data_IF_212974873142
#
_entry.id   IF_212974873142
#
_cell.length_a   1.000
_cell.length_b   1.000
_cell.length_c   1.000
_cell.angle_alpha   90.00
_cell.angle_beta   90.00
_cell.angle_gamma   90.00
#
_symmetry.space_group_name_H-M   'P 1'
#
loop_
_entity.id
_entity.type
_entity.pdbx_description
1 polymer ?
#
# COMPACT_ATOMS: atom_id res chain seq x y z
N UNK A 1 -5.83 7.31 -3.68
CA UNK A 1 -4.34 8.06 -4.63
C UNK A 1 -5.30 7.99 -5.81
N UNK A 2 -5.35 9.38 -6.23
CA UNK A 2 -5.71 9.89 -7.32
C UNK A 2 -5.01 9.32 -8.84
N UNK A 3 -3.26 9.26 -8.39
CA UNK A 3 -2.28 9.14 -9.74
C UNK A 3 -2.33 7.55 -9.87
N UNK A 4 -3.13 6.73 -9.23
CA UNK A 4 -2.81 5.42 -9.50
C UNK A 4 -3.96 4.59 -10.24
N UNK A 5 -3.67 3.48 -11.14
CA UNK A 5 -4.43 3.28 -12.19
C UNK A 5 -5.49 2.29 -11.92
N UNK A 6 -5.07 1.88 -10.60
CA UNK A 6 -6.02 0.45 -10.02
C UNK A 6 -7.14 0.96 -9.26
N UNK A 7 -7.01 2.31 -8.22
CA UNK A 7 -8.07 3.15 -8.56
C UNK A 7 -9.51 3.77 -9.44
N UNK A 8 -8.30 4.29 -10.38
CA UNK A 8 -9.34 4.59 -11.41
C UNK A 8 -9.97 3.09 -11.92
N UNK A 9 -9.32 2.08 -12.34
CA UNK A 9 -9.92 1.18 -13.05
C UNK A 9 -11.54 0.79 -11.87
N UNK A 10 -11.08 0.36 -10.17
CA UNK A 10 -11.89 0.53 -9.81
C UNK A 10 -12.91 1.28 -9.65
N UNK A 11 -12.76 2.67 -10.34
CA UNK A 11 -13.90 3.60 -10.72
C UNK A 11 -14.29 3.21 -11.64
N UNK A 12 -14.34 2.13 -12.78
CA UNK A 12 -14.65 1.89 -13.85
C UNK A 12 -13.68 2.37 -14.93
N UNK A 13 -12.86 3.25 -14.98
CA UNK A 13 -12.08 3.56 -15.72
C UNK A 13 -11.61 2.09 -16.16
N UNK A 14 -12.14 2.19 -18.08
CA UNK A 14 -11.42 0.85 -18.97
C UNK A 14 -9.87 0.64 -18.91
N UNK A 15 -9.18 0.57 -18.43
CA UNK A 15 -7.79 0.69 -18.29
C UNK A 15 -7.11 -0.91 -18.42
N UNK A 16 -6.63 -1.39 -19.31
CA UNK A 16 -5.49 -2.83 -19.19
C UNK A 16 -4.39 -2.48 -18.03
N UNK A 17 -4.58 -3.24 -17.08
CA UNK A 17 -3.44 -3.15 -15.77
C UNK A 17 -2.05 -3.64 -15.82
N UNK A 18 -2.46 -4.17 -17.50
CA UNK A 18 -1.30 -4.89 -18.07
C UNK A 18 -0.45 -4.38 -18.81
N UNK A 19 -1.19 -3.31 -19.63
CA UNK A 19 -0.67 -2.93 -20.94
C UNK A 19 -1.33 -1.26 -19.94
N UNK A 20 -0.64 0.05 -19.85
CA UNK A 20 -1.08 1.39 -19.10
C UNK A 20 -0.42 2.35 -20.36
N UNK A 21 -1.53 3.20 -21.23
CA UNK A 21 -1.09 4.09 -21.63
C UNK A 21 -1.19 4.68 -21.41
N UNK A 22 0.36 6.19 -21.54
CA UNK A 22 -0.02 7.47 -20.40
C UNK A 22 -0.96 8.25 -21.03
N UNK A 23 -1.67 8.23 -22.46
CA UNK A 23 -2.91 8.88 -22.91
C UNK A 23 -4.07 8.60 -22.35
N UNK A 24 -4.59 7.50 -22.09
CA UNK A 24 -5.43 6.58 -21.15
C UNK A 24 -5.81 7.37 -19.94
N UNK A 25 -4.21 8.21 -19.20
CA UNK A 25 -4.72 8.39 -17.69
C UNK A 25 -4.45 9.89 -18.10
N UNK A 26 -5.86 10.42 -17.92
CA UNK A 26 -6.43 11.35 -18.39
C UNK A 26 -6.01 12.85 -17.38
N UNK A 27 -6.27 13.83 -17.27
CA UNK A 27 -5.35 15.10 -16.54
C UNK A 27 -5.46 14.56 -15.24
N UNK A 28 -4.64 15.30 -14.34
CA UNK A 28 -4.76 15.12 -12.63
C UNK A 28 -6.19 15.87 -12.22
N UNK A 29 -6.72 16.57 -12.95
CA UNK A 29 -8.25 17.20 -12.39
C UNK A 29 -9.19 16.46 -12.72
N UNK A 30 -9.54 15.74 -13.93
CA UNK A 30 -10.36 14.50 -14.21
C UNK A 30 -10.41 13.42 -13.45
N UNK A 31 -9.02 12.92 -13.39
CA UNK A 31 -8.66 11.82 -12.05
C UNK A 31 -9.35 12.13 -10.86
N UNK A 32 -9.13 12.87 -10.33
CA UNK A 32 -9.59 13.38 -8.68
C UNK A 32 -11.09 13.53 -8.92
N UNK A 33 -12.09 14.27 -9.63
CA UNK A 33 -13.01 14.34 -9.90
C UNK A 33 -13.54 12.36 -9.64
N UNK A 34 -13.23 11.85 -10.49
CA UNK A 34 -13.60 10.51 -10.85
C UNK A 34 -13.20 9.83 -9.51
N UNK A 35 -12.24 9.83 -8.83
CA UNK A 35 -12.45 9.22 -7.46
C UNK A 35 -12.72 9.84 -6.46
N UNK A 36 -13.38 11.04 -6.65
CA UNK A 36 -14.03 11.82 -5.76
C UNK A 36 -15.79 11.69 -5.44
N UNK A 37 -16.00 11.41 -7.12
CA UNK A 37 -17.15 10.61 -7.34
C UNK A 37 -17.45 9.32 -6.85
N UNK A 38 -16.74 8.41 -6.69
CA UNK A 38 -16.79 7.32 -6.27
C UNK A 38 -16.46 6.67 -4.78
N UNK A 39 -16.53 6.77 -3.96
CA UNK A 39 -16.09 6.54 -2.65
C UNK A 39 -16.04 5.01 -2.02
N UNK A 40 -16.57 4.23 -3.14
CA UNK A 40 -16.57 2.56 -3.17
C UNK A 40 -15.38 1.85 -3.94
N UNK A 41 -15.00 2.65 -5.01
CA UNK A 41 -13.88 2.54 -5.66
C UNK A 41 -12.23 2.58 -4.88
N UNK A 42 -12.85 4.05 -4.26
CA UNK A 42 -11.68 4.25 -2.79
C UNK A 42 -11.32 3.93 -1.91
N UNK A 43 -12.25 3.30 -1.20
CA UNK A 43 -12.28 1.79 -0.30
C UNK A 43 -11.81 0.61 -0.92
N UNK A 44 -11.94 0.26 -1.86
CA UNK A 44 -11.69 -0.93 -2.64
C UNK A 44 -10.10 -0.96 -2.93
N UNK A 45 -9.74 0.54 -3.11
CA UNK A 45 -8.32 0.45 -3.74
C UNK A 45 -7.96 0.38 -2.25
N UNK A 46 -8.11 1.08 -1.19
CA UNK A 46 -7.32 1.08 -0.02
C UNK A 46 -7.41 -0.21 0.55
N UNK A 47 -8.37 -0.96 1.01
CA UNK A 47 -8.79 -2.23 1.15
C UNK A 47 -7.67 -3.48 0.00
N UNK A 48 -7.32 -3.07 -1.07
CA UNK A 48 -6.72 -3.86 -1.82
C UNK A 48 -5.02 -3.28 -0.89
N UNK A 49 -4.83 -2.26 -1.33
CA UNK A 49 -3.62 -1.94 -0.64
C UNK A 49 -2.95 -2.23 0.46
N UNK A 50 -3.80 -2.09 1.58
CA UNK A 50 -3.38 -2.48 2.96
C UNK A 50 -3.43 -3.97 3.03
N UNK A 51 -4.43 -4.67 2.55
CA UNK A 51 -4.21 -6.14 2.62
C UNK A 51 -2.55 -6.77 2.10
N UNK A 52 -2.51 -6.13 0.87
CA UNK A 52 -1.06 -6.49 0.38
C UNK A 52 0.25 -6.04 0.75
N UNK A 53 0.06 -4.55 1.86
CA UNK A 53 0.68 -4.43 2.54
C UNK A 53 1.35 -5.36 3.70
N UNK A 54 0.15 -5.57 4.24
CA UNK A 54 0.10 -6.54 5.36
C UNK A 54 0.52 -7.82 5.16
N UNK A 55 -0.11 -8.53 3.61
CA UNK A 55 0.44 -9.49 3.68
C UNK A 55 2.17 -10.38 2.91
N UNK A 56 2.64 -8.74 2.21
CA UNK A 56 3.56 -8.91 1.00
C UNK A 56 4.86 -8.19 1.88
N UNK A 57 4.61 -7.30 2.68
CA UNK A 57 6.11 -6.78 3.35
C UNK A 57 5.88 -6.64 5.10
N UNK A 58 4.88 -6.31 5.94
CA UNK A 58 4.57 -6.98 7.13
C UNK A 58 5.24 -8.24 7.61
N UNK A 59 4.07 -9.42 6.95
CA UNK A 59 4.16 -10.75 7.13
C UNK A 59 5.45 -11.71 6.28
N UNK A 60 5.75 -10.89 5.30
CA UNK A 60 6.44 -11.42 4.45
C UNK A 60 7.89 -11.03 4.62
N UNK A 61 7.74 -10.13 5.77
CA UNK A 61 9.02 -10.22 6.43
C UNK A 61 10.26 -8.73 6.02
N UNK A 62 9.46 -7.88 5.10
CA UNK A 62 10.57 -6.40 4.76
C UNK A 62 11.12 -6.03 6.18
N UNK A 63 10.10 -6.35 7.35
CA UNK A 63 10.51 -5.87 9.07
C UNK A 63 11.34 -6.54 9.53
N UNK A 64 11.49 -7.86 9.27
CA UNK A 64 11.77 -9.02 9.80
C UNK A 64 11.18 -9.63 10.50
N UNK A 65 10.98 -10.53 11.64
CA UNK A 65 10.05 -11.20 12.44
C UNK A 65 8.84 -10.62 13.01
N UNK A 66 7.76 -10.43 12.65
CA UNK A 66 7.01 -10.10 14.12
C UNK A 66 6.33 -10.81 14.91
N UNK A 67 5.74 -10.08 16.28
CA UNK A 67 4.89 -10.60 17.13
C UNK A 67 3.47 -10.59 16.82
N UNK A 68 2.91 -9.21 16.66
CA UNK A 68 1.72 -8.62 16.35
C UNK A 68 2.23 -7.15 15.55
N UNK A 69 0.44 -6.78 15.04
CA UNK A 69 0.08 -5.94 14.61
C UNK A 69 -1.39 -5.29 15.34
N UNK A 70 -1.22 -4.07 15.12
CA UNK A 70 -2.94 -3.18 15.46
C UNK A 70 -2.85 -2.35 14.02
N UNK A 71 -4.01 -2.34 13.98
CA UNK A 71 -4.18 -1.27 13.01
C UNK A 71 -5.48 -0.68 13.07
N UNK A 72 -6.12 0.83 13.56
CA UNK A 72 -7.09 1.60 12.66
C UNK A 72 -7.26 2.13 11.80
N UNK A 73 -8.59 2.37 11.14
CA UNK A 73 -8.91 3.09 9.97
C UNK A 73 -9.79 3.99 9.63
N UNK A 74 -9.83 5.48 9.59
CA UNK A 74 -10.17 6.63 9.69
C UNK A 74 -10.63 7.32 8.80
N UNK A 75 -11.69 7.57 8.57
CA UNK A 75 -11.88 9.13 7.61
C UNK A 75 -11.86 10.47 7.55
N UNK A 76 -10.34 10.93 7.30
CA UNK A 76 -9.76 12.12 7.42
C UNK A 76 -10.35 13.06 6.82
N UNK A 77 -11.27 12.66 5.79
CA UNK A 77 -12.12 13.86 5.12
C UNK A 77 -11.34 14.35 4.09
N UNK A 78 -10.29 13.84 3.74
CA UNK A 78 -10.37 14.03 2.05
C UNK A 78 -9.87 13.19 1.19
N UNK A 79 -11.21 12.41 1.00
CA UNK A 79 -11.61 11.67 -0.19
C UNK A 79 -10.84 9.87 0.01
N UNK A 80 -9.93 10.05 0.91
CA UNK A 80 -9.43 8.38 1.00
C UNK A 80 -9.83 8.39 2.31
N UNK A 81 -9.63 7.09 3.24
CA UNK A 81 -9.33 6.53 4.30
C UNK A 81 -7.97 6.62 4.27
N UNK A 82 -7.62 6.88 5.90
CA UNK A 82 -6.32 6.62 6.10
C UNK A 82 -6.34 5.26 7.07
N UNK A 83 -4.93 4.71 8.00
CA UNK A 83 -4.49 3.71 7.98
C UNK A 83 -3.57 4.24 9.47
N UNK A 84 -3.80 3.79 10.71
CA UNK A 84 -2.95 4.10 11.66
C UNK A 84 -2.71 2.23 11.64
N UNK A 85 -0.98 2.37 11.69
CA UNK A 85 -0.52 0.47 11.93
C UNK A 85 0.12 0.57 13.06
N UNK A 86 0.45 0.02 13.98
CA UNK A 86 1.25 -0.47 15.23
C UNK A 86 1.86 -1.43 14.95
N UNK A 87 2.68 -1.74 15.29
CA UNK A 87 3.75 -3.42 14.78
C UNK A 87 4.95 -3.38 16.01
N UNK A 88 4.82 -4.84 16.29
CA UNK A 88 5.65 -5.06 17.39
C UNK A 88 6.66 -6.33 16.91
N UNK A 89 7.98 -5.46 16.77
CA UNK A 89 8.95 -7.29 15.76
C UNK A 89 9.28 -8.02 17.11
N UNK A 90 9.91 -8.91 16.94
CA UNK A 90 10.78 -10.08 17.37
C UNK A 90 12.17 -9.73 17.57
N UNK A 91 12.45 -8.59 17.21
CA UNK A 91 13.88 -8.31 17.60
C UNK A 91 14.33 -6.75 17.73
N UNK A 92 15.43 -6.61 18.34
CA UNK A 92 15.64 -4.95 18.48
C UNK A 92 16.37 -4.70 17.77
N UNK A 93 16.60 -5.19 16.54
CA UNK A 93 17.61 -4.35 15.24
C UNK A 93 16.67 -3.11 14.70
N UNK A 94 17.89 -1.93 14.93
CA UNK A 94 17.68 -0.61 14.50
C UNK A 94 17.64 -0.96 12.82
N UNK A 95 17.07 0.37 12.17
CA UNK A 95 17.35 0.31 10.53
C UNK A 95 18.55 0.32 9.78
N UNK A 96 19.32 1.13 11.38
CA UNK A 96 21.38 0.68 10.68
C UNK A 96 21.74 -0.50 10.74
N UNK A 97 21.57 -1.41 11.99
CA UNK A 97 21.31 -2.57 11.61
C UNK A 97 20.96 -3.65 10.31
N UNK A 98 19.76 -3.66 10.38
CA UNK A 98 18.89 -3.98 9.57
C UNK A 98 19.60 -3.49 7.92
N UNK A 99 20.77 -2.42 7.54
CA UNK A 99 20.47 -2.14 6.63
C UNK A 99 22.09 -2.57 6.27
N UNK A 100 22.93 -2.79 7.42
CA UNK A 100 24.15 -3.04 7.79
C UNK A 100 24.11 -5.02 7.43
N UNK A 101 22.97 -5.75 8.09
CA UNK A 101 23.31 -7.12 7.48
C UNK A 101 22.46 -7.71 6.42
N UNK A 102 21.88 -6.65 5.75
CA UNK A 102 21.06 -6.80 4.45
C UNK A 102 22.01 -7.61 3.32
N UNK A 103 23.39 -7.19 3.09
CA UNK A 103 23.96 -7.91 2.24
C UNK A 103 24.35 -9.33 2.54
N UNK A 104 24.16 -9.97 3.73
CA UNK A 104 24.63 -11.15 4.22
C UNK A 104 23.11 -12.21 3.57
N UNK A 105 24.08 -13.41 3.16
CA UNK A 105 22.76 -14.14 2.72
C UNK A 105 22.43 -14.31 3.55
N UNK A 106 22.98 -15.56 4.65
CA UNK A 106 22.68 -16.00 5.71
C UNK A 106 21.54 -15.41 6.46
N UNK A 107 21.75 -13.44 6.31
CA UNK A 107 20.59 -13.00 7.17
C UNK A 107 19.67 -13.08 6.16
N UNK A 108 19.66 -12.83 4.99
CA UNK A 108 18.32 -12.96 4.03
C UNK A 108 17.37 -13.99 3.99
N UNK A 109 18.20 -15.26 4.29
CA UNK A 109 17.49 -16.54 4.54
C UNK A 109 16.75 -16.94 5.56
N UNK A 110 16.66 -16.11 6.46
CA UNK A 110 16.16 -16.23 7.92
C UNK A 110 15.38 -14.75 8.47
N UNK A 111 15.49 -13.77 7.10
CA UNK A 111 14.18 -12.94 7.71
C UNK A 111 12.59 -13.25 6.74
#
# INVERSE_FOLDING_TARGET
DIHSPVALYFAGVKLDLDDIQNEQLMDTYKRAEIIASDPVATAKFFHLLITNILNTMISGGVLGPIKAYFGTVESQGRGSLHLHLLIWLDHDMKPADMKEKLPDVNFRDKL
#
